data_IF_721500274466
#
_entry.id   IF_721500274466
#
_cell.length_a   1.000
_cell.length_b   1.000
_cell.length_c   1.000
_cell.angle_alpha   90.00
_cell.angle_beta   90.00
_cell.angle_gamma   90.00
#
_symmetry.space_group_name_H-M   'P 1'
#
loop_
_entity.id
_entity.type
_entity.pdbx_description
1 polymer ?
#
# COMPACT_ATOMS: atom_id res chain seq x y z
N UNK A 1 20.88 43.07 9.49
CA UNK A 1 20.72 41.42 10.30
C UNK A 1 20.07 40.89 8.66
N UNK A 2 19.80 39.93 8.13
CA UNK A 2 18.68 39.11 7.20
C UNK A 2 17.62 39.02 7.41
N UNK A 3 16.91 39.60 6.86
CA UNK A 3 15.58 39.43 7.34
C UNK A 3 14.53 38.30 7.03
N UNK A 4 14.50 37.29 7.38
CA UNK A 4 13.42 36.29 7.41
C UNK A 4 12.55 36.31 6.14
N UNK A 5 12.66 35.48 5.24
CA UNK A 5 11.30 36.00 4.15
C UNK A 5 10.12 34.66 5.28
N UNK A 6 8.92 34.98 4.90
CA UNK A 6 7.86 34.06 6.02
C UNK A 6 6.83 33.69 4.36
N UNK A 7 7.00 32.21 4.35
CA UNK A 7 6.76 32.00 3.54
C UNK A 7 4.92 31.53 4.33
N UNK A 8 3.90 32.21 3.83
CA UNK A 8 2.55 31.88 4.15
C UNK A 8 1.52 31.44 3.73
N UNK A 9 0.74 30.20 4.35
CA UNK A 9 -0.19 29.13 3.37
C UNK A 9 -1.42 30.14 4.02
N UNK A 10 -2.57 30.28 2.80
CA UNK A 10 -3.37 30.51 2.52
C UNK A 10 -4.32 29.75 1.94
N UNK A 11 -5.74 29.92 2.40
CA UNK A 11 -6.62 29.33 1.88
C UNK A 11 -7.87 29.96 1.04
N UNK A 12 -8.34 29.54 0.00
CA UNK A 12 -9.97 30.12 -0.39
C UNK A 12 -10.65 31.06 0.22
N UNK A 13 -10.70 30.59 1.22
CA UNK A 13 -10.96 32.16 2.00
C UNK A 13 -10.53 33.48 2.15
N UNK A 14 -9.58 33.46 1.51
CA UNK A 14 -8.25 34.53 1.59
C UNK A 14 -7.88 35.01 2.89
N UNK A 15 -7.75 36.02 2.98
CA UNK A 15 -7.51 37.05 4.42
C UNK A 15 -8.16 36.91 5.57
N UNK A 16 -9.40 36.57 5.35
CA UNK A 16 -10.59 36.12 6.45
C UNK A 16 -9.94 34.78 7.25
N UNK A 17 -9.67 33.68 6.45
CA UNK A 17 -9.22 32.54 7.07
C UNK A 17 -7.62 32.45 7.66
N UNK A 18 -7.07 33.66 7.68
CA UNK A 18 -5.80 33.76 8.47
C UNK A 18 -5.45 34.01 10.06
N UNK A 19 -4.87 33.82 10.47
CA UNK A 19 -4.43 34.33 11.90
C UNK A 19 -4.21 35.47 11.96
N UNK A 20 -4.15 35.84 13.33
CA UNK A 20 -3.86 37.16 13.71
C UNK A 20 -2.31 37.51 13.24
N UNK A 21 -1.58 36.39 13.63
CA UNK A 21 -0.46 36.98 13.07
C UNK A 21 0.21 36.60 11.46
N UNK A 22 -0.59 35.88 11.14
CA UNK A 22 -0.40 35.54 9.56
C UNK A 22 -0.81 36.99 9.04
N UNK A 23 -1.95 37.79 9.27
CA UNK A 23 -2.02 39.49 9.04
C UNK A 23 -1.33 40.42 9.22
N UNK A 24 -0.49 40.09 10.68
CA UNK A 24 0.12 41.37 11.04
C UNK A 24 1.63 40.62 10.14
N UNK A 25 2.23 39.87 9.78
CA UNK A 25 2.94 39.75 8.89
C UNK A 25 2.92 40.25 7.50
N UNK A 26 1.80 39.89 6.91
CA UNK A 26 1.20 40.54 5.34
C UNK A 26 1.25 41.96 5.75
N UNK A 27 1.06 42.86 6.90
CA UNK A 27 0.53 44.28 6.57
C UNK A 27 1.90 45.06 6.97
N UNK A 28 2.85 43.82 8.05
CA UNK A 28 4.45 44.44 7.55
C UNK A 28 5.22 44.33 6.57
N UNK A 29 4.52 43.83 5.73
CA UNK A 29 5.55 43.47 4.51
C UNK A 29 5.69 44.02 3.52
N UNK A 30 6.96 44.80 2.68
CA UNK A 30 7.27 45.35 1.62
C UNK A 30 6.93 44.52 0.24
N UNK A 31 7.39 43.55 0.32
CA UNK A 31 7.04 42.59 -0.99
C UNK A 31 6.43 41.21 -0.91
N UNK A 32 5.70 41.32 -1.48
CA UNK A 32 4.67 39.91 -1.27
C UNK A 32 4.39 38.95 -2.69
N UNK A 33 5.07 38.17 -2.57
CA UNK A 33 5.05 37.25 -3.67
C UNK A 33 4.76 35.81 -3.80
N UNK A 34 3.60 35.83 -4.74
CA UNK A 34 2.83 34.77 -5.27
C UNK A 34 2.41 34.64 -6.56
N UNK A 35 1.12 33.49 -6.43
CA UNK A 35 1.03 33.22 -8.08
C UNK A 35 -0.20 34.70 -8.28
N UNK A 36 -0.95 34.58 -9.46
CA UNK A 36 -1.62 35.67 -10.04
C UNK A 36 -2.85 35.24 -8.95
N UNK A 37 -3.80 34.35 -9.08
CA UNK A 37 -4.97 33.79 -8.12
C UNK A 37 -4.05 34.42 -6.32
N UNK A 38 -3.19 33.99 -6.01
CA UNK A 38 -3.02 34.11 -4.45
C UNK A 38 -2.52 35.56 -4.25
N UNK A 39 -2.30 36.55 -4.98
CA UNK A 39 -2.21 37.89 -5.57
C UNK A 39 -2.91 38.99 -5.05
N UNK A 40 -4.09 38.28 -5.63
CA UNK A 40 -5.79 38.46 -6.46
C UNK A 40 -6.06 38.32 -4.99
N UNK A 41 -5.73 37.83 -3.92
CA UNK A 41 -6.74 37.87 -2.80
C UNK A 41 -6.34 38.86 -1.68
N UNK A 42 -5.10 39.40 -1.73
CA UNK A 42 -4.34 39.97 -0.95
C UNK A 42 -4.28 41.46 -1.92
N UNK A 43 -4.94 41.79 -2.75
CA UNK A 43 -4.58 43.02 -3.57
C UNK A 43 -4.77 44.66 -3.17
N UNK A 44 -5.34 44.44 -1.70
CA UNK A 44 -5.79 45.35 -0.90
C UNK A 44 -4.40 45.76 -0.16
N UNK A 45 -3.34 45.00 0.11
CA UNK A 45 -2.16 45.72 0.72
C UNK A 45 -1.69 46.40 0.02
N UNK A 46 -0.79 47.11 1.15
CA UNK A 46 0.30 48.18 0.24
C UNK A 46 1.53 47.72 0.28
N UNK A 47 1.80 46.74 -0.19
CA UNK A 47 3.01 46.14 -0.95
C UNK A 47 3.96 46.08 -2.44
N UNK A 48 4.23 46.04 -2.40
CA UNK A 48 5.30 45.61 -3.87
C UNK A 48 4.71 43.96 -4.32
N UNK A 49 4.12 44.03 -5.07
CA UNK A 49 3.61 42.83 -5.48
C UNK A 49 4.66 41.69 -6.81
N UNK A 50 5.09 40.90 -6.27
CA UNK A 50 6.01 39.84 -7.32
C UNK A 50 5.20 39.06 -8.14
N UNK A 51 5.04 37.90 -9.04
CA UNK A 51 4.33 37.49 -9.27
C UNK A 51 5.95 35.78 -9.58
N UNK A 52 5.41 35.09 -9.15
CA UNK A 52 5.68 33.91 -9.18
C UNK A 52 5.81 33.08 -10.35
N UNK A 53 7.21 33.01 -11.39
CA UNK A 53 7.30 32.34 -12.76
C UNK A 53 7.38 30.89 -12.91
N UNK A 54 6.97 30.04 -13.57
CA UNK A 54 7.30 28.44 -13.77
C UNK A 54 9.16 28.54 -13.62
N UNK A 55 9.90 29.43 -13.54
CA UNK A 55 11.25 29.50 -13.37
C UNK A 55 11.97 29.77 -11.56
N UNK A 56 12.40 28.26 -11.29
CA UNK A 56 12.37 28.14 -9.80
C UNK A 56 13.27 28.87 -9.58
N UNK A 57 14.70 29.03 -10.25
CA UNK A 57 16.19 29.67 -10.71
C UNK A 57 15.86 30.86 -10.33
N UNK A 58 14.83 31.57 -11.41
CA UNK A 58 14.21 32.87 -11.21
C UNK A 58 13.96 33.61 -10.18
N UNK A 59 13.26 32.71 -9.68
CA UNK A 59 12.87 32.84 -8.06
C UNK A 59 13.76 33.01 -7.36
N UNK A 60 15.08 31.94 -7.00
CA UNK A 60 15.59 32.35 -6.25
C UNK A 60 16.12 33.50 -6.37
N UNK A 61 17.04 33.89 -7.26
CA UNK A 61 17.70 34.93 -7.50
C UNK A 61 16.96 36.57 -7.35
N UNK A 62 15.66 36.42 -7.35
CA UNK A 62 14.62 37.48 -7.15
C UNK A 62 14.83 37.10 -5.49
N UNK A 63 14.72 36.44 -4.55
CA UNK A 63 14.87 36.12 -3.26
C UNK A 63 16.05 36.70 -2.82
N UNK A 64 17.58 37.13 -3.34
CA UNK A 64 18.39 36.96 -3.25
C UNK A 64 18.93 38.46 -3.18
N UNK A 65 18.26 38.92 -4.26
CA UNK A 65 17.94 40.45 -4.95
C UNK A 65 17.35 41.47 -3.69
N UNK A 66 16.19 41.11 -2.82
CA UNK A 66 15.29 41.40 -1.82
C UNK A 66 15.62 41.25 -0.90
N UNK A 67 16.79 40.31 -0.40
CA UNK A 67 16.85 39.82 0.91
C UNK A 67 17.18 40.34 2.41
N UNK A 68 16.72 41.82 2.31
CA UNK A 68 17.19 42.64 3.26
C UNK A 68 15.69 43.58 3.45
N UNK A 69 14.54 43.25 2.56
CA UNK A 69 13.36 43.79 2.71
C UNK A 69 12.10 43.08 3.20
N UNK A 70 11.44 43.13 4.40
CA UNK A 70 10.20 42.17 4.67
C UNK A 70 9.53 41.77 3.60
N UNK A 71 9.72 40.39 4.08
CA UNK A 71 8.90 39.64 2.17
C UNK A 71 8.33 38.70 2.86
N UNK A 72 7.02 38.52 1.93
CA UNK A 72 6.22 37.31 2.60
C UNK A 72 5.79 36.93 0.94
N UNK A 73 6.09 35.44 1.35
CA UNK A 73 5.39 34.49 0.25
C UNK A 73 4.37 34.13 0.37
N UNK A 74 3.40 33.90 -0.13
CA UNK A 74 2.10 33.11 -0.27
C UNK A 74 2.34 31.49 -0.51
N UNK A 75 1.55 31.24 -0.02
CA UNK A 75 1.27 29.23 -0.80
C UNK A 75 0.16 28.99 -0.47
N UNK A 76 -0.60 27.90 -1.50
CA UNK A 76 -1.99 27.75 -1.02
C UNK A 76 -1.50 26.39 0.07
N UNK A 77 -2.71 26.39 0.93
CA UNK A 77 -2.68 25.30 2.01
C UNK A 77 -1.44 25.90 3.03
N UNK A 78 -0.83 24.38 3.09
CA UNK A 78 0.17 23.50 3.51
C UNK A 78 1.50 24.11 2.81
N UNK A 79 2.27 24.93 2.91
CA UNK A 79 3.59 25.18 2.43
C UNK A 79 4.36 24.39 2.00
N UNK A 80 4.75 23.38 3.02
CA UNK A 80 5.46 22.14 2.78
C UNK A 80 4.92 21.10 2.56
N UNK A 81 3.71 21.08 1.88
CA UNK A 81 2.56 19.96 1.15
C UNK A 81 3.00 19.94 -0.10
N UNK A 82 3.91 19.38 -0.90
CA UNK A 82 3.88 19.80 -2.27
C UNK A 82 4.27 20.73 -2.98
N UNK A 83 4.78 21.73 -2.09
CA UNK A 83 5.08 23.19 -2.82
C UNK A 83 6.46 23.43 -2.88
N UNK A 84 6.63 24.60 -3.40
CA UNK A 84 8.19 25.11 -3.44
C UNK A 84 9.04 25.47 -2.76
N UNK A 85 8.19 25.43 -1.47
CA UNK A 85 9.16 25.62 0.00
C UNK A 85 10.25 24.84 0.13
N UNK A 86 10.06 23.45 -0.42
CA UNK A 86 10.55 22.28 -0.17
C UNK A 86 12.40 23.11 -1.32
N UNK A 87 12.09 23.44 -2.68
CA UNK A 87 12.99 23.49 -2.82
C UNK A 87 13.94 25.16 -2.61
N UNK A 88 12.90 26.13 -1.98
CA UNK A 88 13.53 27.07 -1.26
C UNK A 88 14.81 26.84 0.01
N UNK A 89 14.41 26.15 0.46
CA UNK A 89 14.49 25.42 1.66
C UNK A 89 16.11 24.64 1.51
N UNK A 90 16.31 23.74 0.33
CA UNK A 90 17.56 23.33 0.34
C UNK A 90 18.62 24.25 -0.73
N UNK A 91 18.19 24.92 -1.16
CA UNK A 91 18.98 25.54 -1.88
C UNK A 91 19.85 26.99 -1.06
N UNK A 92 18.48 27.39 -0.26
CA UNK A 92 18.60 28.57 -0.05
C UNK A 92 18.73 28.61 1.41
N UNK A 93 19.31 27.69 1.98
CA UNK A 93 19.37 27.17 3.79
C UNK A 93 18.06 27.28 4.61
N UNK A 94 17.66 26.44 5.53
CA UNK A 94 15.99 26.32 6.36
C UNK A 94 16.43 27.53 7.18
N UNK A 95 16.97 28.38 7.55
CA UNK A 95 17.42 29.57 8.62
C UNK A 95 16.73 30.57 8.09
N UNK A 96 16.88 30.55 6.43
CA UNK A 96 15.98 31.99 5.85
C UNK A 96 14.58 32.22 5.86
N UNK A 97 13.86 31.03 6.20
CA UNK A 97 12.85 31.10 6.02
C UNK A 97 12.02 31.06 7.53
N UNK A 98 10.71 31.25 7.84
CA UNK A 98 9.60 31.26 8.65
C UNK A 98 8.24 30.56 8.00
N UNK A 99 7.82 29.15 8.03
CA UNK A 99 7.01 28.78 7.17
C UNK A 99 5.43 28.83 8.82
N UNK A 100 4.45 29.58 8.25
CA UNK A 100 3.29 29.76 8.78
C UNK A 100 2.05 28.94 7.88
N UNK A 101 1.86 27.51 8.25
CA UNK A 101 0.70 27.05 7.31
C UNK A 101 -0.54 26.65 7.49
N UNK A 102 -1.60 27.16 6.74
CA UNK A 102 -2.63 27.30 6.62
C UNK A 102 -3.16 25.67 6.51
N UNK A 103 -4.86 25.60 6.92
CA UNK A 103 -5.17 24.31 6.36
C UNK A 103 -4.96 23.83 5.09
N UNK A 104 -4.33 22.84 4.65
CA UNK A 104 -4.76 22.67 3.07
C UNK A 104 -6.06 21.99 2.17
N UNK A 105 -6.75 21.77 1.33
CA UNK A 105 -7.62 21.14 0.49
C UNK A 105 -7.43 20.01 1.23
N UNK A 106 -6.38 18.85 0.95
CA UNK A 106 -6.52 17.88 1.16
C UNK A 106 -6.73 17.51 2.43
N UNK A 107 -6.15 18.46 4.04
CA UNK A 107 -7.19 18.19 5.11
C UNK A 107 -8.54 18.56 5.17
N UNK A 108 -9.04 19.83 4.44
CA UNK A 108 -10.46 19.85 4.18
C UNK A 108 -11.15 18.38 3.70
N UNK A 109 -10.36 18.01 2.42
CA UNK A 109 -11.21 16.99 1.97
C UNK A 109 -11.60 15.56 3.14
N UNK A 110 -10.38 15.55 3.65
CA UNK A 110 -10.66 14.48 4.39
C UNK A 110 -11.41 14.73 6.00
N UNK A 111 -11.97 15.77 6.35
CA UNK A 111 -12.51 16.85 6.94
C UNK A 111 -14.08 16.61 6.88
N UNK A 112 -14.40 16.77 5.41
CA UNK A 112 -15.46 16.43 4.72
C UNK A 112 -16.39 15.16 4.84
N UNK A 113 -15.12 14.21 4.35
CA UNK A 113 -15.60 12.98 4.56
C UNK A 113 -15.16 12.35 5.37
N UNK A 114 -14.80 12.50 6.63
CA UNK A 114 -14.87 12.39 8.25
C UNK A 114 -13.81 11.22 8.42
N UNK A 115 -12.96 10.89 7.55
CA UNK A 115 -12.14 10.15 7.48
C UNK A 115 -11.02 10.47 8.45
N UNK A 116 -9.87 9.81 8.65
CA UNK A 116 -8.64 9.82 9.35
C UNK A 116 -7.74 10.15 7.90
N UNK A 117 -6.73 10.69 8.18
CA UNK A 117 -6.06 10.66 7.33
C UNK A 117 -4.13 10.16 7.51
N UNK A 118 -3.89 10.16 8.97
CA UNK A 118 -3.15 9.69 9.71
C UNK A 118 -2.08 8.25 8.94
N UNK A 119 -2.80 7.39 8.22
CA UNK A 119 -2.59 6.39 7.44
C UNK A 119 -2.68 6.33 6.32
N UNK A 120 -3.05 7.46 6.11
CA UNK A 120 -3.46 7.80 4.16
C UNK A 120 -1.97 7.75 3.28
N UNK A 121 -2.55 6.69 1.87
CA UNK A 121 -1.42 7.21 0.88
C UNK A 121 -1.82 8.75 0.29
N UNK A 122 -1.21 9.71 0.04
CA UNK A 122 -1.21 10.95 0.04
C UNK A 122 -0.32 11.03 -1.20
N UNK A 123 -0.99 11.83 -2.31
CA UNK A 123 -0.01 12.36 -3.45
C UNK A 123 -0.58 13.07 -4.41
N UNK A 124 0.26 13.28 -5.73
CA UNK A 124 0.03 14.90 -5.80
C UNK A 124 0.31 14.23 -8.00
N UNK A 125 -0.34 13.53 -8.64
CA UNK A 125 -0.62 13.76 -9.77
C UNK A 125 0.12 14.44 -11.10
N UNK A 126 0.42 15.75 -10.67
CA UNK A 126 1.06 16.40 -10.99
C UNK A 126 2.82 16.16 -11.04
N UNK A 127 2.97 15.29 -10.25
CA UNK A 127 4.97 14.88 -10.02
C UNK A 127 4.69 13.27 -10.14
N UNK A 128 3.67 12.48 -9.68
CA UNK A 128 3.46 11.52 -10.09
C UNK A 128 2.92 10.38 -11.22
N UNK A 129 3.85 9.66 -12.18
CA UNK A 129 2.85 8.95 -12.67
C UNK A 129 1.91 8.13 -12.39
N UNK A 130 0.56 8.14 -13.25
CA UNK A 130 -0.95 7.63 -12.13
C UNK A 130 -0.56 5.69 -12.34
N UNK A 131 0.01 5.35 -13.12
CA UNK A 131 0.36 3.72 -13.16
C UNK A 131 1.16 3.43 -11.82
N UNK A 132 2.64 4.24 -11.31
CA UNK A 132 2.63 3.86 -9.57
C UNK A 132 1.87 4.02 -8.63
N UNK A 133 0.73 5.18 -9.28
CA UNK A 133 -0.22 5.91 -7.75
C UNK A 133 -1.41 4.53 -8.35
N UNK A 134 -2.00 3.74 -8.84
CA UNK A 134 -2.67 3.36 -8.83
C UNK A 134 -1.91 1.72 -7.89
N UNK A 135 -0.48 1.08 -8.22
CA UNK A 135 -0.13 0.01 -7.74
C UNK A 135 0.06 0.35 -6.06
N UNK A 136 0.29 1.92 -5.59
CA UNK A 136 0.31 2.61 -4.39
C UNK A 136 -1.13 1.91 -3.96
N UNK A 137 -2.51 2.31 -4.53
CA UNK A 137 -3.72 2.61 -3.93
C UNK A 137 -4.26 1.75 -3.65
N UNK A 138 -4.31 0.10 -4.30
CA UNK A 138 -4.48 -0.80 -4.35
C UNK A 138 -3.95 -1.81 -2.60
N UNK A 139 -2.54 -0.61 -2.59
CA UNK A 139 -2.20 -1.56 -0.92
C UNK A 139 -2.56 -0.71 -0.08
N UNK A 140 -3.43 0.81 -0.09
CA UNK A 140 -4.21 1.36 0.77
C UNK A 140 -5.18 1.45 1.66
N UNK A 141 -5.90 1.45 2.59
CA UNK A 141 -7.03 1.56 2.88
C UNK A 141 -7.39 3.21 2.23
N UNK A 142 -6.82 4.13 2.84
CA UNK A 142 -7.32 5.35 2.66
C UNK A 142 -6.23 6.14 1.49
N UNK A 143 -7.01 6.99 0.72
CA UNK A 143 -6.08 7.15 -0.49
C UNK A 143 -6.40 9.16 -0.54
N UNK A 144 -5.59 10.23 -0.58
CA UNK A 144 -5.88 11.00 -1.10
C UNK A 144 -5.22 11.61 -1.94
N UNK A 145 -5.53 12.09 -2.87
CA UNK A 145 -4.96 12.53 -4.50
C UNK A 145 -5.10 14.00 -4.77
N UNK A 146 -4.32 14.97 -4.89
CA UNK A 146 -4.33 16.00 -5.49
C UNK A 146 -4.49 15.76 -7.58
N UNK A 147 -5.54 16.30 -7.88
CA UNK A 147 -6.10 15.85 -9.09
C UNK A 147 -5.33 16.68 -10.55
N UNK A 148 -5.38 16.62 -11.82
CA UNK A 148 -4.70 17.46 -12.56
C UNK A 148 -5.83 17.98 -13.84
N UNK A 149 -5.87 18.16 -14.73
CA UNK A 149 -6.79 18.84 -15.83
C UNK A 149 -6.42 17.44 -16.80
N UNK A 150 -5.59 17.11 -16.91
CA UNK A 150 -5.00 15.90 -17.85
C UNK A 150 -5.16 14.54 -17.25
N UNK A 151 -5.10 14.89 -15.66
CA UNK A 151 -5.56 13.18 -14.48
C UNK A 151 -6.78 13.66 -14.30
N UNK A 152 -8.22 13.59 -13.99
CA UNK A 152 -9.12 13.99 -13.51
C UNK A 152 -9.29 12.80 -12.83
N UNK A 153 -10.82 13.20 -11.91
CA UNK A 153 -10.92 11.82 -11.14
C UNK A 153 -11.67 10.84 -11.43
N UNK A 154 -11.65 10.99 -13.25
CA UNK A 154 -13.10 9.86 -14.32
C UNK A 154 -12.03 9.29 -14.82
N UNK A 155 -10.74 9.85 -15.57
CA UNK A 155 -9.37 8.91 -15.65
C UNK A 155 -8.80 8.29 -14.47
N UNK A 156 -8.94 8.39 -13.01
CA UNK A 156 -8.24 7.74 -11.74
C UNK A 156 -9.29 6.64 -11.79
N UNK A 157 -10.85 6.52 -12.17
CA UNK A 157 -11.55 5.72 -11.71
C UNK A 157 -11.57 4.59 -12.97
N UNK A 158 -11.68 5.11 -14.28
CA UNK A 158 -11.04 3.97 -14.63
C UNK A 158 -9.78 3.47 -15.24
N UNK A 159 -8.57 3.90 -14.75
CA UNK A 159 -7.39 3.25 -14.51
C UNK A 159 -7.64 2.19 -13.64
N UNK A 160 -7.70 2.58 -12.15
CA UNK A 160 -8.29 1.68 -11.15
C UNK A 160 -9.33 0.31 -11.31
N UNK A 161 -10.34 0.80 -12.46
CA UNK A 161 -11.38 -0.43 -13.15
C UNK A 161 -10.80 -1.81 -13.90
N UNK A 162 -9.84 -0.64 -14.97
CA UNK A 162 -9.24 -1.63 -15.83
C UNK A 162 -8.19 -2.36 -14.94
N UNK A 163 -7.89 -2.02 -13.89
CA UNK A 163 -6.76 -3.08 -12.77
C UNK A 163 -7.95 -4.03 -11.44
N UNK A 164 -8.69 -3.87 -11.91
CA UNK A 164 -10.13 -4.49 -10.72
C UNK A 164 -10.14 -3.90 -9.80
N UNK A 165 -9.66 -2.97 -9.63
CA UNK A 165 -9.44 -1.97 -8.37
C UNK A 165 -10.69 -1.89 -7.88
N UNK A 166 -11.95 -2.34 -7.74
CA UNK A 166 -13.36 -1.49 -7.78
C UNK A 166 -14.12 -1.07 -6.17
N UNK A 167 -13.20 -1.86 -5.23
CA UNK A 167 -13.93 -1.94 -3.64
C UNK A 167 -13.44 -0.74 -2.85
N UNK A 168 -13.53 0.28 -3.87
CA UNK A 168 -13.04 2.05 -3.16
C UNK A 168 -14.37 2.26 -3.22
N UNK A 169 -14.96 3.40 -2.20
CA UNK A 169 -15.72 4.37 -1.99
C UNK A 169 -15.22 5.73 -2.28
N UNK A 170 -15.41 6.45 -3.67
CA UNK A 170 -14.51 7.61 -3.81
C UNK A 170 -15.18 8.85 -3.56
N UNK A 171 -14.96 9.92 -3.19
CA UNK A 171 -15.25 11.37 -3.31
C UNK A 171 -14.34 12.06 -3.36
N UNK A 172 -14.87 13.05 -4.51
CA UNK A 172 -14.44 14.50 -5.28
C UNK A 172 -14.97 15.56 -4.71
N UNK A 173 -14.24 15.74 -3.71
CA UNK A 173 -13.93 17.49 -3.05
C UNK A 173 -14.15 18.32 -4.01
N UNK A 174 -15.10 19.54 -4.55
CA UNK A 174 -14.04 20.21 -5.43
C UNK A 174 -14.38 21.76 -4.50
N UNK A 175 -13.80 22.82 -5.19
CA UNK A 175 -13.65 23.93 -4.72
C UNK A 175 -13.85 24.17 -3.10
N UNK A 176 -13.09 23.23 -2.35
CA UNK A 176 -12.74 22.97 -0.89
C UNK A 176 -12.79 24.74 -0.46
N UNK A 177 -13.36 24.82 0.64
CA UNK A 177 -13.49 26.35 1.67
C UNK A 177 -14.25 27.41 0.77
N UNK A 178 -14.79 27.13 -0.20
CA UNK A 178 -15.44 28.50 -1.50
C UNK A 178 -16.72 27.99 -0.68
N UNK A 179 -17.93 29.30 -1.42
CA UNK A 179 -19.08 29.02 -1.15
C UNK A 179 -19.44 27.65 -2.02
N UNK A 180 -19.04 27.59 -3.52
CA UNK A 180 -19.20 26.69 -4.50
C UNK A 180 -18.69 25.30 -3.89
N UNK A 181 -18.42 24.92 -2.69
CA UNK A 181 -17.72 23.71 -2.12
C UNK A 181 -18.73 22.58 -2.72
N UNK A 182 -18.36 21.62 -3.07
CA UNK A 182 -19.59 19.95 -3.30
C UNK A 182 -18.19 18.80 -2.77
N UNK A 183 -19.09 18.13 -2.80
CA UNK A 183 -18.47 16.44 -2.29
C UNK A 183 -18.79 15.50 -3.09
N UNK A 184 -19.27 15.09 -3.69
CA UNK A 184 -19.26 13.80 -4.83
C UNK A 184 -19.13 12.82 -4.07
N UNK A 185 -20.15 11.58 -3.75
CA UNK A 185 -19.96 10.77 -3.37
C UNK A 185 -20.37 9.35 -4.08
N UNK A 186 -19.66 8.31 -4.48
CA UNK A 186 -19.48 7.24 -5.59
C UNK A 186 -19.10 6.00 -5.56
N UNK A 187 -19.11 4.86 -6.35
CA UNK A 187 -18.42 4.10 -6.60
C UNK A 187 -17.44 4.07 -7.61
N UNK A 188 -16.77 3.75 -8.23
CA UNK A 188 -15.86 3.90 -9.07
C UNK A 188 -15.97 3.90 -10.74
N UNK A 189 -17.51 3.55 -10.62
CA UNK A 189 -18.20 3.37 -11.94
C UNK A 189 -18.77 4.53 -12.31
N UNK A 190 -19.41 5.17 -10.75
CA UNK A 190 -20.10 6.20 -11.25
C UNK A 190 -19.05 7.54 -11.21
N UNK A 191 -18.51 7.61 -10.80
CA UNK A 191 -17.00 8.69 -10.91
C UNK A 191 -16.93 8.35 -12.42
N UNK A 192 -16.46 7.70 -12.77
CA UNK A 192 -15.36 7.20 -14.41
C UNK A 192 -16.90 8.22 -15.21
N UNK A 193 -18.17 8.31 -15.31
CA UNK A 193 -18.78 8.82 -15.52
C UNK A 193 -19.35 10.17 -15.53
N UNK A 194 -18.51 10.92 -14.91
CA UNK A 194 -19.30 12.13 -14.32
C UNK A 194 -17.80 13.46 -14.51
N UNK A 195 -18.34 14.58 -14.93
CA UNK A 195 -16.78 15.56 -14.97
C UNK A 195 -16.94 16.32 -13.72
N UNK A 196 -15.71 17.03 -13.23
CA UNK A 196 -15.40 17.37 -12.17
C UNK A 196 -14.75 18.83 -12.29
N UNK A 197 -14.99 19.72 -11.70
CA UNK A 197 -14.34 20.91 -11.79
C UNK A 197 -12.48 20.54 -11.58
N UNK A 198 -11.45 21.45 -12.30
CA UNK A 198 -10.66 21.49 -12.16
C UNK A 198 -9.43 21.43 -10.71
N UNK A 199 -10.78 22.22 -9.75
CA UNK A 199 -10.06 22.43 -8.60
C UNK A 199 -11.04 21.04 -7.52
N UNK A 200 -10.21 20.12 -7.47
CA UNK A 200 -10.55 19.11 -6.67
C UNK A 200 -9.37 18.52 -5.86
N UNK A 201 -9.56 17.69 -4.85
CA UNK A 201 -9.42 16.82 -4.47
C UNK A 201 -9.95 15.25 -4.32
N UNK A 202 -9.51 14.01 -4.85
CA UNK A 202 -10.17 12.83 -4.55
C UNK A 202 -9.80 12.01 -4.02
N UNK A 203 -10.47 11.47 -2.78
CA UNK A 203 -10.01 10.54 -1.33
C UNK A 203 -10.92 9.40 -2.43
N UNK A 204 -10.27 7.86 -2.24
CA UNK A 204 -10.56 7.16 -1.99
C UNK A 204 -10.87 6.17 -0.47
N UNK A 205 -11.70 5.56 -0.05
CA UNK A 205 -11.83 4.65 0.81
C UNK A 205 -12.08 3.43 0.67
N UNK A 206 -11.30 2.34 1.35
CA UNK A 206 -11.44 1.15 0.68
C UNK A 206 -12.36 0.49 1.79
N UNK A 207 -13.02 -0.33 1.02
CA UNK A 207 -14.56 -0.74 1.20
C UNK A 207 -14.34 -1.98 1.85
N UNK A 208 -14.97 -2.46 3.55
CA UNK A 208 -14.28 -3.26 4.55
C UNK A 208 -14.62 -4.38 4.06
N UNK A 209 -13.69 -5.51 4.21
CA UNK A 209 -13.96 -6.78 3.89
C UNK A 209 -14.05 -6.96 2.44
N UNK A 210 -13.66 -6.07 1.78
CA UNK A 210 -14.00 -6.35 0.17
C UNK A 210 -12.32 -6.85 -0.35
N UNK A 211 -12.46 -7.97 -0.86
CA UNK A 211 -11.59 -9.00 -1.65
C UNK A 211 -10.70 -7.54 -2.19
N UNK A 212 -9.22 -7.94 -2.94
CA UNK A 212 -8.42 -7.57 -4.17
C UNK A 212 -8.15 -8.32 -5.04
N UNK A 213 -9.42 -7.93 -6.02
CA UNK A 213 -9.76 -8.72 -7.32
C UNK A 213 -8.52 -8.73 -7.97
N UNK A 214 -8.17 -10.32 -8.35
CA UNK A 214 -6.68 -10.61 -9.09
C UNK A 214 -7.11 -9.45 -10.69
N UNK A 215 -5.55 -9.18 -11.54
CA UNK A 215 -5.60 -8.77 -12.68
C UNK A 215 -5.32 -9.44 -13.83
N UNK A 216 -6.63 -9.70 -14.53
CA UNK A 216 -7.55 -10.74 -15.12
C UNK A 216 -6.56 -10.99 -16.63
N UNK A 217 -5.30 -10.57 -16.93
CA UNK A 217 -4.30 -10.07 -18.22
C UNK A 217 -2.97 -11.14 -18.21
N UNK A 218 -2.55 -12.25 -16.72
CA UNK A 218 -1.43 -12.55 -16.51
C UNK A 218 -1.45 -13.88 -17.17
N UNK A 219 -0.70 -14.42 -17.98
CA UNK A 219 -0.68 -15.84 -18.41
C UNK A 219 -0.56 -16.77 -17.17
N UNK A 220 -1.16 -17.86 -16.55
CA UNK A 220 -0.56 -18.62 -15.46
C UNK A 220 0.28 -19.47 -15.38
N UNK A 221 1.11 -19.29 -14.16
CA UNK A 221 2.34 -20.11 -14.53
C UNK A 221 2.14 -21.20 -13.30
N UNK A 222 2.62 -22.32 -13.51
CA UNK A 222 2.90 -23.75 -13.22
C UNK A 222 2.76 -23.29 -11.29
N UNK A 223 3.99 -22.59 -11.23
CA UNK A 223 3.77 -22.60 -9.70
C UNK A 223 4.69 -20.70 -9.57
N UNK A 224 5.16 -20.20 -8.85
CA UNK A 224 5.38 -19.02 -8.61
C UNK A 224 4.98 -17.31 -9.69
N UNK A 225 3.31 -17.73 -9.41
CA UNK A 225 2.36 -16.97 -10.13
C UNK A 225 2.42 -15.49 -9.16
N UNK A 226 2.13 -14.39 -9.44
CA UNK A 226 1.85 -13.31 -8.61
C UNK A 226 1.61 -13.19 -7.75
N UNK A 227 1.81 -12.68 -6.61
CA UNK A 227 1.00 -12.31 -5.36
C UNK A 227 -0.61 -11.49 -5.83
N UNK A 228 -0.84 -10.44 -6.89
CA UNK A 228 -1.88 -9.71 -7.15
C UNK A 228 -3.01 -10.73 -8.41
N UNK A 229 -2.70 -12.28 -8.85
CA UNK A 229 -3.36 -12.98 -9.13
C UNK A 229 -4.15 -13.66 -8.36
N UNK A 230 -4.04 -13.56 -6.71
CA UNK A 230 -4.86 -14.19 -5.99
C UNK A 230 -5.89 -13.39 -5.26
N UNK A 231 -7.32 -13.60 -4.76
CA UNK A 231 -7.94 -12.94 -4.31
C UNK A 231 -7.38 -12.95 -2.58
N UNK A 232 -7.56 -12.03 -2.04
CA UNK A 232 -6.74 -12.05 -0.89
C UNK A 232 -7.35 -10.86 0.18
N UNK A 233 -7.48 -11.31 1.28
CA UNK A 233 -8.54 -10.17 2.59
C UNK A 233 -7.19 -8.72 2.77
N UNK A 234 -7.47 -7.55 2.68
CA UNK A 234 -7.12 -6.83 3.39
C UNK A 234 -8.34 -5.88 3.81
N UNK A 235 -7.81 -5.10 5.13
CA UNK A 235 -6.53 -5.20 5.61
C UNK A 235 -5.43 -5.93 6.19
N UNK A 236 -6.27 -7.74 6.00
CA UNK A 236 -5.61 -8.16 7.01
C UNK A 236 -4.16 -8.70 6.53
N UNK A 237 -3.28 -7.68 6.17
CA UNK A 237 -2.14 -7.75 5.43
C UNK A 237 -1.25 -8.85 5.66
N UNK A 238 -1.31 -9.04 4.49
CA UNK A 238 0.03 -9.58 3.79
C UNK A 238 0.00 -11.23 4.59
N UNK A 239 -0.82 -12.03 4.46
CA UNK A 239 -1.06 -13.25 4.84
C UNK A 239 -1.24 -14.20 4.00
N UNK A 240 -1.21 -13.33 2.75
CA UNK A 240 -0.25 -14.18 1.55
C UNK A 240 1.22 -14.66 1.43
N UNK A 241 1.54 -15.99 1.70
CA UNK A 241 2.93 -16.53 1.77
C UNK A 241 3.28 -15.61 0.18
N UNK A 242 4.80 -14.38 0.24
CA UNK A 242 5.58 -13.99 -0.89
C UNK A 242 5.48 -14.93 -2.15
N UNK A 243 5.41 -14.33 -3.76
CA UNK A 243 5.48 -15.81 -4.41
C UNK A 243 7.42 -16.19 -4.55
N UNK A 244 8.13 -15.37 -3.99
CA UNK A 244 9.60 -15.85 -3.98
C UNK A 244 9.45 -16.79 -3.05
N UNK A 245 8.92 -16.79 -1.82
CA UNK A 245 8.64 -17.33 -0.28
C UNK A 245 8.41 -18.68 -1.08
N UNK A 246 6.83 -18.44 -1.36
CA UNK A 246 6.22 -19.96 -1.97
C UNK A 246 7.29 -20.46 -3.28
N UNK A 247 7.65 -19.98 -4.30
CA UNK A 247 8.57 -20.74 -5.00
C UNK A 247 9.97 -21.71 -4.15
N UNK A 248 10.66 -21.13 -3.36
CA UNK A 248 11.60 -21.52 -2.44
C UNK A 248 10.66 -22.96 -1.61
N UNK A 249 9.36 -22.41 -0.78
CA UNK A 249 8.80 -23.40 -0.40
C UNK A 249 8.37 -24.88 -1.12
N UNK A 250 7.65 -24.71 -2.24
CA UNK A 250 7.34 -25.49 -3.15
C UNK A 250 8.18 -26.63 -3.90
N UNK A 251 9.31 -25.94 -4.28
CA UNK A 251 10.95 -26.95 -4.52
C UNK A 251 11.36 -27.64 -3.03
N UNK A 252 11.12 -27.25 -2.09
CA UNK A 252 11.47 -27.86 -1.03
C UNK A 252 10.77 -28.77 -0.46
N UNK A 253 9.52 -28.92 -0.76
CA UNK A 253 8.33 -29.86 -0.53
C UNK A 253 8.53 -30.82 -1.23
N UNK A 254 9.30 -31.50 -2.46
CA UNK A 254 9.53 -32.55 -3.54
C UNK A 254 8.38 -33.15 -4.21
N UNK A 255 7.54 -32.33 -4.25
CA UNK A 255 6.27 -32.75 -4.50
C UNK A 255 6.22 -33.54 -6.25
N UNK A 256 5.47 -34.54 -5.95
CA UNK A 256 5.26 -35.68 -7.70
C UNK A 256 3.54 -35.26 -8.23
N UNK A 257 3.68 -36.02 -9.27
CA UNK A 257 2.51 -35.75 -9.97
C UNK A 257 1.18 -36.60 -8.66
N UNK A 258 1.27 -37.27 -7.77
CA UNK A 258 0.78 -38.24 -7.06
C UNK A 258 0.25 -37.68 -6.06
N UNK A 259 1.40 -36.61 -5.34
CA UNK A 259 1.53 -36.42 -3.96
C UNK A 259 0.33 -36.20 -3.45
N UNK A 260 0.04 -36.32 -1.84
CA UNK A 260 -0.81 -36.18 -0.64
C UNK A 260 -0.02 -34.80 -0.31
N UNK A 261 -0.57 -33.84 -0.17
CA UNK A 261 0.06 -32.40 0.40
C UNK A 261 -1.30 -31.91 1.53
N UNK A 262 -1.05 -31.67 2.82
CA UNK A 262 -1.28 -30.39 3.46
C UNK A 262 -0.84 -28.89 3.63
N UNK A 263 -1.31 -28.44 3.62
CA UNK A 263 -1.52 -26.97 3.40
C UNK A 263 -1.91 -26.27 4.85
N UNK A 264 -1.22 -26.11 5.79
CA UNK A 264 -2.09 -25.91 7.35
C UNK A 264 -1.61 -24.09 7.61
N UNK A 265 -2.68 -23.31 7.59
CA UNK A 265 -2.97 -22.01 7.37
C UNK A 265 -3.28 -21.98 6.16
N UNK A 266 -3.72 -22.41 5.28
CA UNK A 266 -3.86 -21.92 4.11
C UNK A 266 -3.93 -20.47 3.24
N UNK A 267 -4.80 -19.84 4.05
CA UNK A 267 -5.02 -18.74 4.29
C UNK A 267 -6.12 -18.22 2.86
N UNK A 268 -5.75 -17.39 1.52
CA UNK A 268 -6.59 -17.78 0.22
C UNK A 268 -5.92 -18.37 -0.42
N UNK A 269 -5.03 -19.47 0.24
CA UNK A 269 -4.88 -20.73 -0.63
C UNK A 269 -3.77 -20.82 -1.86
N UNK A 270 -2.91 -19.77 -1.86
CA UNK A 270 -2.16 -19.64 -2.96
C UNK A 270 -0.86 -20.74 -3.08
N UNK A 271 -0.58 -20.96 -1.90
CA UNK A 271 0.61 -22.53 -1.70
C UNK A 271 -0.35 -23.46 -2.13
N UNK A 272 -1.35 -23.71 -1.83
CA UNK A 272 -1.97 -25.38 -1.65
C UNK A 272 -2.69 -24.87 -3.84
N UNK A 273 -3.28 -24.30 -4.20
CA UNK A 273 -3.01 -23.80 -5.39
C UNK A 273 -1.89 -24.58 -6.31
N UNK A 274 -1.20 -23.81 -6.04
CA UNK A 274 0.65 -24.14 -7.14
C UNK A 274 1.08 -25.40 -6.61
N UNK A 275 0.81 -26.10 -5.16
CA UNK A 275 0.79 -27.21 -5.29
C UNK A 275 0.21 -28.47 -5.75
N UNK A 276 -1.25 -27.81 -5.95
CA UNK A 276 -2.29 -28.42 -6.36
C UNK A 276 -2.10 -28.56 -8.11
N UNK A 277 -1.11 -27.42 -8.90
CA UNK A 277 -0.91 -27.86 -9.91
C UNK A 277 0.35 -28.47 -9.84
N UNK A 278 1.15 -28.35 -9.02
CA UNK A 278 2.86 -29.79 -9.51
C UNK A 278 2.23 -30.93 -9.31
N UNK A 279 1.13 -31.44 -8.56
CA UNK A 279 0.32 -32.50 -8.12
C UNK A 279 -0.72 -32.95 -8.75
N UNK A 280 -1.11 -32.82 -9.88
CA UNK A 280 -2.54 -33.04 -10.43
C UNK A 280 -2.89 -34.59 -10.54
N UNK A 281 -2.56 -35.26 -10.17
CA UNK A 281 -3.09 -36.79 -9.99
C UNK A 281 -3.20 -37.04 -8.33
N UNK A 282 -2.18 -36.08 -7.81
CA UNK A 282 -2.98 -36.04 -6.01
C UNK A 282 -3.71 -35.61 -5.59
N UNK A 283 -4.07 -35.47 -4.26
CA UNK A 283 -4.79 -34.47 -3.41
C UNK A 283 -3.95 -33.38 -2.55
N UNK A 284 -4.66 -32.23 -2.52
CA UNK A 284 -3.46 -31.15 -1.60
C UNK A 284 -4.97 -30.84 -0.63
N UNK A 285 -4.84 -30.98 0.11
CA UNK A 285 -5.71 -30.24 1.74
C UNK A 285 -5.47 -28.92 2.14
N UNK A 286 -5.98 -27.79 1.66
CA UNK A 286 -5.92 -26.52 2.49
C UNK A 286 -7.01 -26.14 3.52
N UNK A 287 -6.09 -26.00 4.51
CA UNK A 287 -6.94 -26.26 6.19
C UNK A 287 -6.70 -24.76 6.54
N UNK A 288 -7.93 -23.82 6.42
CA UNK A 288 -8.10 -22.57 6.73
C UNK A 288 -9.19 -22.62 8.12
N UNK A 289 -8.78 -21.64 8.50
CA UNK A 289 -9.82 -21.96 9.93
C UNK A 289 -10.82 -20.32 10.10
N UNK A 290 -10.09 -19.15 9.05
CA UNK A 290 -11.41 -18.10 8.65
C UNK A 290 -11.96 -18.56 7.74
N UNK A 291 -13.04 -18.04 8.16
CA UNK A 291 -14.51 -18.32 6.99
C UNK A 291 -14.01 -17.61 6.08
N UNK A 292 -13.81 -16.52 5.59
CA UNK A 292 -13.36 -15.50 4.56
C UNK A 292 -12.28 -15.64 3.95
N UNK A 293 -11.15 -16.21 4.29
CA UNK A 293 -10.10 -16.89 4.27
C UNK A 293 -10.30 -18.02 3.11
N UNK A 294 -10.95 -18.58 3.92
CA UNK A 294 -11.87 -20.22 3.37
C UNK A 294 -12.56 -20.28 2.10
N UNK A 295 -13.16 -18.99 2.49
CA UNK A 295 -14.23 -18.59 0.87
C UNK A 295 -13.46 -18.02 0.20
N UNK A 296 -12.80 -16.91 0.11
CA UNK A 296 -11.61 -16.65 -1.06
C UNK A 296 -10.55 -17.94 -1.94
N UNK A 297 -10.29 -18.97 -0.68
CA UNK A 297 -9.56 -19.57 -1.11
C UNK A 297 -10.27 -20.82 -2.59
N UNK A 298 -11.42 -20.91 -1.82
CA UNK A 298 -12.52 -21.49 -3.27
C UNK A 298 -13.02 -20.86 -4.46
N UNK A 299 -12.78 -19.77 -4.44
CA UNK A 299 -12.80 -18.74 -5.47
C UNK A 299 -11.63 -18.75 -6.30
N UNK A 300 -10.47 -18.44 -5.21
CA UNK A 300 -8.71 -18.87 -6.06
C UNK A 300 -8.49 -20.31 -6.71
N UNK A 301 -9.09 -21.36 -6.00
CA UNK A 301 -9.17 -22.44 -7.00
C UNK A 301 -9.58 -22.61 -7.79
N UNK A 302 -11.33 -22.12 -8.00
CA UNK A 302 -11.82 -22.50 -9.37
C UNK A 302 -11.53 -21.30 -9.96
N UNK A 303 -10.98 -19.88 -10.11
CA UNK A 303 -10.29 -19.30 -11.06
C UNK A 303 -8.92 -19.73 -11.96
N UNK A 304 -8.02 -20.88 -10.26
CA UNK A 304 -6.83 -21.24 -11.38
C UNK A 304 -7.21 -22.96 -11.43
N UNK A 305 -8.65 -23.57 -11.77
CA UNK A 305 -8.95 -24.52 -12.04
C UNK A 305 -8.04 -25.92 -11.91
N UNK A 306 -7.87 -25.81 -10.53
CA UNK A 306 -7.09 -26.64 -9.48
C UNK A 306 -8.32 -27.97 -8.97
N UNK A 307 -8.74 -28.71 -9.48
CA UNK A 307 -9.71 -29.74 -8.91
C UNK A 307 -9.05 -30.70 -8.56
N UNK A 308 -7.91 -30.92 -7.70
CA UNK A 308 -7.09 -31.82 -6.88
C UNK A 308 -7.02 -30.93 -6.04
N UNK A 309 -7.80 -29.69 -5.55
CA UNK A 309 -7.55 -28.75 -4.58
C UNK A 309 -8.72 -29.52 -3.37
N UNK A 310 -8.55 -29.69 -2.47
CA UNK A 310 -9.44 -30.20 -1.05
C UNK A 310 -9.42 -28.88 -0.01
N UNK A 311 -10.14 -27.66 -0.15
CA UNK A 311 -10.68 -26.96 0.99
C UNK A 311 -11.07 -27.72 2.21
N UNK A 312 -10.53 -27.32 3.23
CA UNK A 312 -10.89 -27.66 4.67
C UNK A 312 -11.42 -26.81 5.54
N UNK A 313 -12.26 -26.28 6.11
CA UNK A 313 -12.52 -25.65 6.97
C UNK A 313 -12.61 -25.89 8.39
N UNK A 314 -11.58 -25.24 9.23
CA UNK A 314 -11.74 -25.87 10.27
C UNK A 314 -10.26 -25.24 11.31
N UNK A 315 -10.02 -25.55 12.30
CA UNK A 315 -9.00 -25.59 12.85
C UNK A 315 -7.86 -26.63 13.14
N UNK A 316 -6.78 -26.38 12.59
CA UNK A 316 -6.04 -27.39 13.11
C UNK A 316 -5.41 -27.38 14.42
N UNK A 317 -5.72 -28.91 15.14
CA UNK A 317 -5.03 -30.00 14.29
C UNK A 317 -6.61 -30.90 14.12
N UNK A 318 -7.79 -30.32 14.82
CA UNK A 318 -8.96 -31.11 14.74
C UNK A 318 -9.24 -31.55 13.00
N UNK A 319 -8.75 -30.13 12.07
CA UNK A 319 -9.40 -30.37 10.98
C UNK A 319 -8.97 -31.37 9.95
N UNK A 320 -7.73 -32.23 10.54
CA UNK A 320 -7.48 -33.34 9.77
C UNK A 320 -7.59 -34.19 10.06
N UNK A 321 -7.88 -34.47 11.01
CA UNK A 321 -7.86 -36.05 11.80
C UNK A 321 -8.63 -37.04 11.05
N UNK A 322 -9.17 -37.21 9.94
CA UNK A 322 -9.82 -37.66 9.17
C UNK A 322 -9.29 -38.09 7.61
N UNK A 323 -8.17 -36.78 7.56
CA UNK A 323 -7.53 -36.62 6.40
C UNK A 323 -6.38 -37.93 6.39
N UNK A 324 -6.17 -38.06 4.63
CA UNK A 324 -4.99 -39.10 4.27
C UNK A 324 -3.87 -38.93 4.79
N UNK A 325 -2.71 -39.52 5.30
CA UNK A 325 -1.47 -39.05 5.98
C UNK A 325 -1.06 -38.25 4.29
N UNK A 326 -0.07 -37.70 4.76
CA UNK A 326 0.65 -36.28 3.41
C UNK A 326 1.85 -36.71 3.58
N UNK A 327 2.21 -37.08 2.22
CA UNK A 327 3.36 -36.81 1.61
C UNK A 327 4.62 -35.72 1.56
N UNK A 328 3.66 -34.60 1.47
CA UNK A 328 4.21 -33.32 1.56
C UNK A 328 2.87 -32.35 3.07
N UNK A 329 3.76 -31.52 3.80
CA UNK A 329 3.37 -30.69 4.40
C UNK A 329 3.83 -29.57 4.55
N UNK A 330 2.99 -28.22 4.44
CA UNK A 330 3.64 -26.90 5.00
C UNK A 330 2.40 -26.10 5.93
N UNK A 331 3.76 -25.65 6.51
CA UNK A 331 2.09 -24.99 7.76
C UNK A 331 3.17 -23.47 8.03
N UNK A 332 1.92 -22.67 7.21
CA UNK A 332 2.14 -21.04 7.39
C UNK A 332 1.77 -20.22 8.40
N UNK A 333 2.02 -19.77 8.59
CA UNK A 333 1.51 -19.02 9.60
C UNK A 333 2.10 -18.22 10.57
N UNK A 334 1.84 -17.15 11.60
CA UNK A 334 2.82 -16.14 12.29
C UNK A 334 2.13 -16.71 14.11
N UNK A 335 1.07 -17.62 14.16
CA UNK A 335 0.48 -18.18 15.50
C UNK A 335 1.45 -18.30 16.35
N UNK A 336 1.19 -18.52 17.91
CA UNK A 336 1.98 -19.17 18.88
C UNK A 336 1.48 -20.45 18.81
N UNK A 337 0.49 -21.04 18.02
CA UNK A 337 0.68 -22.91 17.61
C UNK A 337 1.61 -22.84 17.28
N UNK A 338 2.01 -22.86 16.39
CA UNK A 338 3.18 -23.30 15.01
C UNK A 338 3.73 -24.46 15.58
N UNK A 339 4.66 -24.39 16.95
CA UNK A 339 5.79 -25.69 17.30
C UNK A 339 4.89 -26.74 17.47
N UNK A 340 3.32 -26.32 18.50
CA UNK A 340 2.36 -27.22 18.90
C UNK A 340 2.17 -28.49 17.11
N UNK A 341 1.22 -27.40 16.20
CA UNK A 341 0.90 -28.04 15.31
C UNK A 341 2.23 -28.69 14.29
N UNK A 342 3.39 -28.29 14.21
CA UNK A 342 4.58 -29.20 13.66
C UNK A 342 4.74 -30.76 14.47
N UNK A 343 4.46 -30.28 15.72
CA UNK A 343 5.00 -31.67 16.83
C UNK A 343 3.52 -32.51 15.97
N UNK A 344 1.89 -32.41 16.13
CA UNK A 344 1.96 -33.24 15.65
C UNK A 344 1.27 -33.51 14.24
N UNK A 345 1.58 -32.79 13.71
CA UNK A 345 1.42 -32.86 11.72
C UNK A 345 2.94 -34.02 11.36
N UNK A 346 4.23 -34.16 12.25
CA UNK A 346 4.90 -34.84 11.65
C UNK A 346 4.64 -36.09 11.85
N UNK A 347 3.86 -36.64 12.98
CA UNK A 347 3.53 -37.80 13.42
C UNK A 347 2.60 -38.63 12.23
N UNK A 348 2.10 -37.59 11.28
CA UNK A 348 0.90 -37.92 10.29
C UNK A 348 1.63 -38.09 9.21
N UNK A 349 3.03 -37.69 9.16
CA UNK A 349 4.09 -37.18 8.01
C UNK A 349 4.69 -38.81 7.40
N UNK A 350 4.60 -39.49 6.68
CA UNK A 350 4.45 -40.32 5.38
C UNK A 350 6.07 -40.91 5.35
N UNK A 351 6.30 -41.88 5.17
CA UNK A 351 7.67 -42.28 5.24
C UNK A 351 8.33 -41.38 4.06
N UNK A 352 9.54 -41.10 3.95
CA UNK A 352 10.28 -40.10 2.92
C UNK A 352 9.46 -39.08 2.78
N UNK A 353 8.29 -38.52 3.37
CA UNK A 353 7.84 -37.16 3.62
C UNK A 353 8.61 -36.24 3.70
N UNK A 354 8.33 -35.17 3.21
CA UNK A 354 8.68 -33.73 3.73
C UNK A 354 7.85 -32.50 4.50
N UNK A 355 8.32 -31.83 5.12
CA UNK A 355 7.74 -30.68 6.21
C UNK A 355 8.71 -29.51 5.56
N UNK A 356 7.54 -28.46 5.44
CA UNK A 356 7.97 -26.95 5.13
C UNK A 356 7.31 -25.87 6.20
N UNK A 357 8.34 -25.29 6.89
CA UNK A 357 7.36 -24.62 8.11
C UNK A 357 7.58 -23.24 7.60
N UNK A 358 7.06 -22.37 7.49
CA UNK A 358 7.61 -20.70 7.22
C UNK A 358 7.11 -19.96 8.63
N UNK A 359 7.57 -19.43 9.04
CA UNK A 359 7.60 -18.69 10.63
C UNK A 359 8.50 -17.47 10.08
N UNK A 360 7.90 -16.49 10.43
CA UNK A 360 9.10 -15.04 10.63
C UNK A 360 9.27 -14.50 12.08
N UNK A 361 9.15 -15.47 13.13
CA UNK A 361 9.72 -14.54 14.72
C UNK A 361 10.73 -16.36 14.84
N UNK A 362 11.85 -15.07 15.52
CA UNK A 362 13.21 -16.30 16.08
C UNK A 362 12.84 -17.55 17.22
N UNK A 363 11.28 -16.83 17.66
CA UNK A 363 11.24 -17.57 18.74
C UNK A 363 10.33 -19.02 18.19
N UNK A 364 9.31 -18.81 16.88
CA UNK A 364 9.09 -20.06 16.72
C UNK A 364 9.83 -20.51 15.68
N UNK A 365 10.85 -19.92 14.84
CA UNK A 365 12.08 -20.68 14.33
C UNK A 365 13.22 -21.52 15.46
N UNK A 366 13.11 -21.42 16.70
CA UNK A 366 14.17 -22.05 18.07
C UNK A 366 13.08 -23.50 17.81
N UNK A 367 11.91 -22.76 18.13
CA UNK A 367 10.82 -23.91 19.15
C UNK A 367 10.57 -24.98 17.75
N UNK A 368 10.39 -24.86 16.76
CA UNK A 368 9.90 -25.47 15.81
C UNK A 368 11.39 -26.56 15.07
N UNK A 369 12.30 -25.98 15.49
CA UNK A 369 13.75 -26.77 15.01
C UNK A 369 13.69 -27.64 15.80
N UNK A 370 13.59 -27.29 17.26
CA UNK A 370 13.79 -28.57 18.19
C UNK A 370 11.98 -29.72 18.11
N UNK A 371 11.48 -29.46 17.30
CA UNK A 371 10.20 -30.17 17.44
C UNK A 371 10.52 -30.84 16.36
N UNK A 372 11.12 -30.61 15.25
CA UNK A 372 11.38 -31.53 14.18
C UNK A 372 12.77 -32.49 14.42
N UNK A 373 14.04 -32.21 15.46
CA UNK A 373 14.64 -32.70 16.01
C UNK A 373 14.72 -34.12 16.72
N UNK A 374 13.06 -33.47 17.53
CA UNK A 374 12.37 -34.46 18.93
C UNK A 374 11.72 -36.04 17.41
N UNK A 375 11.61 -35.21 16.58
CA UNK A 375 10.76 -36.71 15.37
C UNK A 375 11.95 -37.65 15.06
N UNK A 376 12.91 -36.91 14.93
CA UNK A 376 14.17 -37.61 14.28
C UNK A 376 14.55 -37.00 12.37
N UNK A 377 13.73 -35.95 12.61
CA UNK A 377 14.33 -34.84 10.87
C UNK A 377 15.45 -34.50 11.41
N UNK A 378 15.93 -34.44 10.35
CA UNK A 378 17.01 -33.36 10.62
C UNK A 378 16.93 -32.30 10.09
N UNK A 379 16.62 -30.60 10.42
CA UNK A 379 16.37 -29.57 10.27
C UNK A 379 17.30 -28.96 9.94
N UNK A 380 16.49 -28.46 8.47
CA UNK A 380 17.66 -26.98 7.83
C UNK A 380 17.07 -25.85 7.81
N UNK A 381 17.73 -25.38 8.27
CA UNK A 381 17.24 -23.41 8.10
C UNK A 381 17.74 -22.73 6.98
N UNK A 382 16.48 -22.01 5.89
CA UNK A 382 16.65 -20.89 5.11
C UNK A 382 16.40 -19.79 5.70
N UNK A 383 16.83 -18.70 6.29
CA UNK A 383 16.40 -16.90 6.00
C UNK A 383 16.38 -16.78 5.01
N UNK A 384 15.28 -16.15 4.51
CA UNK A 384 14.61 -15.43 3.30
C UNK A 384 14.84 -13.41 2.88
N UNK A 385 15.65 -13.09 2.69
CA UNK A 385 15.47 -11.34 3.07
C UNK A 385 15.37 -11.33 1.46
N UNK A 386 14.18 -10.35 0.92
CA UNK A 386 13.48 -9.88 0.24
C UNK A 386 13.42 -8.56 -0.01
N UNK A 387 13.96 -8.07 -1.37
CA UNK A 387 13.70 -6.59 -1.26
C UNK A 387 13.62 -6.41 -2.74
N UNK A 388 12.52 -5.77 -2.89
CA UNK A 388 11.44 -5.12 -4.28
C UNK A 388 12.16 -3.98 -4.86
N UNK A 389 12.99 -3.80 -5.94
CA UNK A 389 13.10 -2.71 -6.94
C UNK A 389 11.48 -2.12 -6.69
N UNK A 390 11.73 -0.49 -6.37
CA UNK A 390 10.74 0.07 -6.99
C UNK A 390 11.77 1.66 -7.71
N UNK A 391 11.12 2.35 -9.27
CA UNK A 391 11.78 3.30 -9.67
C UNK A 391 11.15 4.05 -9.02
N UNK A 392 11.62 5.22 -8.81
CA UNK A 392 11.54 6.21 -8.00
C UNK A 392 12.25 7.71 -8.61
N UNK A 393 11.67 8.55 -9.69
CA UNK A 393 12.52 9.64 -9.88
C UNK A 393 13.93 9.22 -10.19
N UNK A 394 14.20 8.22 -11.57
CA UNK A 394 15.18 7.90 -12.49
C UNK A 394 16.20 7.32 -11.39
N UNK A 395 15.71 6.91 -9.91
CA UNK A 395 16.42 5.94 -9.57
C UNK A 395 15.84 4.71 -8.72
N UNK A 396 16.63 3.43 -8.41
CA UNK A 396 15.35 2.37 -8.04
C UNK A 396 15.67 2.63 -6.78
N UNK A 397 14.84 2.62 -5.95
CA UNK A 397 14.73 2.39 -4.29
C UNK A 397 14.59 1.12 -3.93
N UNK A 398 14.43 0.54 -2.97
CA UNK A 398 14.42 -0.89 -2.70
C UNK A 398 13.47 -0.84 -1.36
N UNK A 399 12.97 -1.84 -1.79
CA UNK A 399 11.43 -1.87 -0.52
C UNK A 399 12.00 -3.03 0.34
N UNK A 400 12.39 -3.23 1.61
CA UNK A 400 12.19 -4.72 2.33
C UNK A 400 11.36 -4.81 2.40
N UNK A 401 10.98 -5.96 2.51
CA UNK A 401 10.19 -7.23 3.16
C UNK A 401 10.70 -7.72 4.42
N UNK A 402 9.47 -8.13 5.49
CA UNK A 402 9.99 -8.73 6.72
C UNK A 402 10.82 -10.10 6.26
N UNK A 403 12.11 -10.10 6.87
CA UNK A 403 12.82 -11.26 7.08
C UNK A 403 12.14 -12.46 7.24
N UNK A 404 12.14 -13.86 6.69
CA UNK A 404 11.20 -14.83 6.82
C UNK A 404 12.17 -16.41 7.17
N UNK A 405 11.28 -17.11 7.66
CA UNK A 405 12.15 -18.43 7.90
C UNK A 405 11.78 -19.61 7.33
N UNK A 406 12.32 -20.48 6.30
CA UNK A 406 11.50 -21.65 6.27
C UNK A 406 12.67 -22.38 6.86
N UNK A 407 11.99 -23.52 7.49
CA UNK A 407 12.41 -24.71 8.34
C UNK A 407 12.24 -25.96 7.67
N UNK A 408 12.78 -26.63 7.15
CA UNK A 408 12.76 -27.75 6.24
C UNK A 408 12.88 -29.14 7.38
N UNK A 409 12.69 -30.41 6.95
CA UNK A 409 12.40 -31.95 7.40
C UNK A 409 12.04 -32.91 6.95
N UNK A 410 12.93 -33.67 6.74
CA UNK A 410 13.08 -34.69 5.50
C UNK A 410 12.89 -35.93 6.45
N UNK A 411 12.24 -36.66 6.25
CA UNK A 411 12.09 -38.29 6.92
C UNK A 411 13.05 -38.65 5.56
N UNK A 412 14.36 -39.40 6.19
CA UNK A 412 15.29 -39.75 5.73
C UNK A 412 14.74 -41.16 5.88
N UNK A 413 14.57 -42.81 5.45
CA UNK A 413 15.23 -43.89 5.82
C UNK A 413 16.53 -43.96 5.82
N UNK A 414 16.60 -44.58 6.88
CA UNK A 414 18.02 -45.18 7.00
C UNK A 414 17.64 -46.54 6.55
#
# INVERSE_FOLDING_TARGET
MNSRIHIIGIGDDGLDGLSPYSKDLLDAAEVVIGSPNLLGMVSRLEAEFLRVGGDLQELKDTLEQIRDRPTVMLASGDPLFYGITRFLTQTMGKNRFEIVPHVSSMQLAFARVKESWDDAYLTNLAIQPLDRVVDNIRTAERVGLFTTDQIPPSVIAEALLDRRIDYFTAYVCENLGTPDEVVTQGDLESIRNQNFDSMNVMVLVRQFGAADLPSGSQPRRLFGNPDDLFLQSRPKRGLITPSEVRCIALSEMQLHAESIVWDVGAGSGSLAIEAASLAPKGQVFAIEMDAEDYSMMIENAQMFQVPTLVPVHGQAPDAWAELPDPDAIFVGGSGRMVPELVQKAVTRLRRNGSIVVNVSSPDNLVAVQAELEKADLQPEVRMINIARGQYQLDRVRFDALNPTFLILGNRVTK
#
